data_IF_146543984248
#
_entry.id   IF_146543984248
#
_cell.length_a   1.000
_cell.length_b   1.000
_cell.length_c   1.000
_cell.angle_alpha   90.00
_cell.angle_beta   90.00
_cell.angle_gamma   90.00
#
_symmetry.space_group_name_H-M   'P 1'
#
loop_
_entity.id
_entity.type
_entity.pdbx_description
1 polymer ?
#
# COMPACT_ATOMS: atom_id res chain seq x y z
N UNK A 1 -51.25 -17.81 22.30
CA UNK A 1 -51.36 -17.72 20.78
C UNK A 1 -50.04 -16.65 19.83
N UNK A 2 -50.37 -15.63 20.90
CA UNK A 2 -49.42 -14.35 20.47
C UNK A 2 -47.69 -14.47 20.72
N UNK A 3 -48.00 -14.88 22.02
CA UNK A 3 -46.00 -14.90 22.48
C UNK A 3 -45.38 -15.82 21.59
N UNK A 4 -45.80 -17.18 21.05
CA UNK A 4 -45.41 -17.93 20.45
C UNK A 4 -45.28 -17.17 18.77
N UNK A 5 -45.91 -16.58 18.24
CA UNK A 5 -46.07 -16.10 16.96
C UNK A 5 -45.04 -15.10 17.23
N UNK A 6 -44.83 -14.64 17.82
CA UNK A 6 -43.50 -13.35 18.24
C UNK A 6 -42.40 -13.79 18.54
N UNK A 7 -41.97 -15.43 18.96
CA UNK A 7 -40.49 -15.68 19.16
C UNK A 7 -40.22 -16.43 17.80
N UNK A 8 -41.35 -16.92 17.17
CA UNK A 8 -40.64 -17.71 15.72
C UNK A 8 -40.65 -16.62 14.92
N UNK A 9 -41.25 -15.59 14.93
CA UNK A 9 -41.08 -14.28 14.03
C UNK A 9 -39.62 -13.28 14.07
N UNK A 10 -39.38 -12.99 15.68
CA UNK A 10 -37.77 -12.78 15.65
C UNK A 10 -37.09 -13.90 15.69
N UNK A 11 -36.69 -15.27 15.84
CA UNK A 11 -36.12 -15.96 15.47
C UNK A 11 -36.05 -16.23 13.77
N UNK A 12 -36.98 -16.23 13.31
CA UNK A 12 -36.48 -15.72 11.90
C UNK A 12 -36.15 -14.87 11.23
N UNK A 13 -36.70 -13.65 12.20
CA UNK A 13 -35.72 -12.50 11.87
C UNK A 13 -34.57 -12.28 12.07
N UNK A 14 -33.99 -13.16 13.01
CA UNK A 14 -32.38 -13.35 13.39
C UNK A 14 -31.41 -14.18 12.49
N UNK A 15 -32.32 -15.29 11.46
CA UNK A 15 -31.92 -15.51 10.89
C UNK A 15 -31.13 -15.22 9.62
N UNK A 16 -31.99 -14.28 8.90
CA UNK A 16 -31.56 -13.44 8.00
C UNK A 16 -30.36 -12.20 7.99
N UNK A 17 -29.99 -11.88 9.42
CA UNK A 17 -29.04 -11.18 9.71
C UNK A 17 -27.40 -11.93 9.89
N UNK A 18 -27.39 -13.05 9.70
CA UNK A 18 -26.17 -14.06 9.51
C UNK A 18 -25.12 -13.91 8.58
N UNK A 19 -24.91 -13.17 7.52
CA UNK A 19 -24.59 -13.14 6.55
C UNK A 19 -23.47 -12.48 6.27
N UNK A 20 -22.16 -12.95 6.92
CA UNK A 20 -20.84 -12.40 6.77
C UNK A 20 -20.83 -11.91 5.55
N UNK A 21 -20.29 -10.83 4.76
CA UNK A 21 -20.33 -10.21 3.60
C UNK A 21 -18.83 -10.68 2.93
N UNK A 22 -18.10 -11.22 3.48
CA UNK A 22 -16.94 -11.99 2.97
C UNK A 22 -16.34 -13.12 3.51
N UNK A 23 -16.07 -14.53 3.01
CA UNK A 23 -15.22 -15.34 3.45
C UNK A 23 -14.15 -16.08 2.81
N UNK A 24 -12.74 -15.53 3.39
CA UNK A 24 -11.55 -15.31 2.85
C UNK A 24 -11.26 -16.94 2.30
N UNK A 25 -10.43 -16.88 1.38
CA UNK A 25 -9.79 -18.43 1.18
C UNK A 25 -9.43 -19.53 1.94
N UNK A 26 -9.92 -20.71 1.50
CA UNK A 26 -9.08 -22.17 2.29
C UNK A 26 -7.82 -21.97 2.18
N UNK A 27 -7.08 -22.26 3.70
CA UNK A 27 -5.72 -23.19 2.89
C UNK A 27 -5.47 -23.69 1.76
N UNK A 28 -4.34 -23.39 1.18
CA UNK A 28 -3.82 -24.22 0.14
C UNK A 28 -3.76 -25.83 0.75
N UNK A 29 -4.21 -26.50 -0.22
CA UNK A 29 -4.04 -28.08 -0.07
C UNK A 29 -3.45 -29.07 -1.04
N UNK A 30 -3.13 -28.30 -2.15
CA UNK A 30 -3.70 -28.95 -3.81
C UNK A 30 -2.06 -28.14 -4.30
N UNK A 31 -1.18 -28.52 -4.73
CA UNK A 31 -0.02 -28.12 -5.37
C UNK A 31 -0.57 -27.54 -6.92
N UNK A 32 -0.31 -26.13 -7.01
CA UNK A 32 -0.91 -25.35 -8.19
C UNK A 32 0.50 -25.09 -9.63
N UNK A 33 0.06 -25.48 -10.63
CA UNK A 33 1.58 -24.92 -11.63
C UNK A 33 0.35 -23.94 -12.42
N UNK A 34 0.73 -22.98 -12.86
CA UNK A 34 0.77 -22.08 -13.79
C UNK A 34 1.63 -22.28 -14.98
N UNK A 35 0.57 -22.50 -16.01
CA UNK A 35 1.84 -23.11 -17.03
C UNK A 35 1.51 -22.02 -18.40
N UNK A 36 3.06 -21.97 -18.94
CA UNK A 36 2.85 -20.96 -20.32
C UNK A 36 2.58 -19.90 -20.98
N UNK A 37 2.42 -18.98 -19.64
CA UNK A 37 1.99 -17.53 -19.37
C UNK A 37 3.66 -16.40 -19.42
N UNK A 38 3.41 -15.17 -19.93
CA UNK A 38 4.64 -14.60 -19.31
C UNK A 38 4.56 -14.09 -18.08
N UNK A 39 5.75 -14.14 -17.38
CA UNK A 39 5.91 -14.11 -15.93
C UNK A 39 6.76 -12.94 -15.78
N UNK A 40 6.03 -11.98 -14.99
CA UNK A 40 6.91 -10.58 -14.72
C UNK A 40 7.63 -11.09 -13.32
N UNK A 41 9.21 -11.62 -13.10
CA UNK A 41 9.52 -11.76 -11.53
C UNK A 41 9.35 -10.80 -10.55
N UNK A 42 9.65 -9.39 -10.76
CA UNK A 42 9.44 -8.56 -9.98
C UNK A 42 10.73 -7.84 -9.49
N UNK A 43 11.51 -8.52 -10.07
CA UNK A 43 12.92 -8.05 -10.01
C UNK A 43 13.73 -6.97 -11.00
N UNK A 44 13.10 -7.06 -12.21
CA UNK A 44 13.19 -6.36 -13.73
C UNK A 44 13.14 -6.98 -14.72
N UNK A 45 13.01 -8.85 -14.20
CA UNK A 45 13.42 -9.64 -15.26
C UNK A 45 12.14 -10.40 -15.44
N UNK A 46 11.96 -10.87 -17.27
CA UNK A 46 11.08 -11.68 -17.52
C UNK A 46 11.25 -12.73 -18.52
N UNK A 47 10.33 -13.80 -18.10
CA UNK A 47 10.06 -14.96 -18.69
C UNK A 47 9.07 -15.34 -19.56
N UNK A 48 9.14 -15.07 -20.95
CA UNK A 48 7.90 -15.05 -21.77
C UNK A 48 6.92 -16.11 -21.72
N UNK A 49 7.50 -17.61 -21.73
CA UNK A 49 6.95 -18.91 -21.03
C UNK A 49 7.64 -19.48 -20.32
N UNK A 50 6.61 -19.37 -19.10
CA UNK A 50 6.75 -19.68 -17.72
C UNK A 50 6.15 -21.03 -17.46
N UNK A 51 7.05 -21.68 -16.21
CA UNK A 51 6.13 -22.73 -15.49
C UNK A 51 6.47 -21.94 -14.04
N UNK A 52 5.24 -21.77 -13.11
CA UNK A 52 5.30 -20.73 -11.68
C UNK A 52 4.76 -22.25 -10.81
N UNK A 53 5.28 -23.24 -10.01
CA UNK A 53 4.69 -24.14 -9.00
C UNK A 53 4.64 -23.54 -7.74
N UNK A 54 3.38 -23.32 -7.25
CA UNK A 54 3.79 -23.41 -5.50
C UNK A 54 2.66 -24.36 -4.83
N UNK A 55 3.46 -24.07 -3.41
CA UNK A 55 2.60 -25.46 -2.66
C UNK A 55 3.00 -25.32 -1.53
N UNK A 56 2.16 -25.09 -0.68
CA UNK A 56 1.95 -24.71 1.12
C UNK A 56 2.39 -23.57 1.27
N UNK A 57 1.90 -22.41 0.71
CA UNK A 57 1.85 -21.29 0.85
C UNK A 57 3.13 -20.31 0.05
N UNK A 58 4.08 -21.33 -0.74
CA UNK A 58 5.51 -20.95 -0.97
C UNK A 58 5.76 -21.30 -2.50
N UNK A 59 5.81 -20.62 -3.08
CA UNK A 59 7.02 -20.71 -4.77
C UNK A 59 7.80 -21.65 -4.44
N UNK A 60 7.42 -23.34 -5.53
CA UNK A 60 8.47 -24.25 -5.50
C UNK A 60 9.43 -23.91 -6.85
N UNK A 61 8.94 -23.71 -7.46
CA UNK A 61 9.90 -23.30 -8.80
C UNK A 61 8.95 -22.06 -9.71
N UNK A 62 9.86 -21.19 -10.51
CA UNK A 62 9.38 -20.55 -11.74
C UNK A 62 10.65 -20.45 -12.27
N UNK A 63 10.59 -20.83 -13.83
CA UNK A 63 11.09 -20.84 -14.86
C UNK A 63 10.59 -21.14 -16.42
N UNK A 64 11.40 -21.24 -17.16
CA UNK A 64 11.37 -20.66 -18.68
C UNK A 64 11.20 -22.25 -19.32
N UNK A 65 9.96 -22.78 -19.53
CA UNK A 65 9.68 -23.90 -20.45
C UNK A 65 10.58 -24.05 -21.50
N UNK A 66 11.05 -22.94 -22.39
CA UNK A 66 11.95 -23.30 -23.11
C UNK A 66 13.04 -24.18 -23.35
N UNK A 67 13.86 -23.77 -22.19
CA UNK A 67 15.06 -24.30 -21.56
C UNK A 67 14.98 -25.48 -20.45
N UNK A 68 13.88 -25.66 -19.60
CA UNK A 68 12.83 -26.37 -18.53
C UNK A 68 12.18 -27.77 -18.91
N UNK A 69 12.21 -28.60 -18.70
CA UNK A 69 11.40 -29.62 -19.19
C UNK A 69 10.33 -29.20 -17.54
N UNK A 70 9.12 -29.53 -17.39
CA UNK A 70 8.01 -29.71 -16.60
C UNK A 70 7.40 -30.89 -16.47
N UNK A 71 7.54 -31.50 -15.20
CA UNK A 71 6.66 -32.80 -14.92
C UNK A 71 5.24 -31.84 -14.57
N UNK A 72 4.12 -32.03 -15.10
CA UNK A 72 2.92 -31.21 -14.71
C UNK A 72 2.51 -32.44 -13.86
N UNK A 73 2.81 -33.52 -14.18
CA UNK A 73 2.41 -35.01 -13.11
C UNK A 73 2.22 -34.50 -11.85
N UNK A 74 3.76 -34.33 -11.87
CA UNK A 74 3.61 -33.11 -9.93
C UNK A 74 2.97 -32.66 -9.42
N UNK A 75 1.88 -32.12 -10.28
CA UNK A 75 1.12 -30.70 -9.17
C UNK A 75 -0.38 -31.33 -9.77
N UNK A 76 -1.20 -30.75 -8.24
CA UNK A 76 -2.51 -31.46 -8.37
C UNK A 76 -3.53 -30.97 -9.32
N UNK A 77 -3.44 -29.81 -9.36
CA UNK A 77 -4.03 -28.28 -10.65
C UNK A 77 -2.70 -27.85 -11.37
N UNK A 78 -2.98 -28.01 -12.46
CA UNK A 78 -2.39 -27.16 -13.88
C UNK A 78 -3.46 -26.32 -14.11
N UNK A 79 -2.90 -25.40 -14.05
CA UNK A 79 -3.61 -23.55 -14.97
C UNK A 79 -3.41 -23.43 -16.07
N UNK A 80 -3.31 -23.85 -17.28
CA UNK A 80 -3.11 -22.98 -18.43
C UNK A 80 -3.30 -21.68 -18.31
N UNK A 81 -1.99 -20.48 -18.79
CA UNK A 81 -1.81 -19.31 -18.53
C UNK A 81 -1.24 -18.80 -19.40
N UNK A 82 -1.30 -19.21 -21.07
CA UNK A 82 -0.62 -19.01 -22.19
C UNK A 82 -1.23 -18.33 -23.02
N UNK A 83 -1.25 -16.96 -22.99
CA UNK A 83 -0.77 -15.42 -23.61
C UNK A 83 -1.88 -15.01 -22.47
N UNK A 84 -1.97 -14.87 -21.13
CA UNK A 84 -1.69 -14.01 -20.05
C UNK A 84 -0.64 -13.51 -19.40
N UNK A 85 -0.39 -12.92 -18.85
CA UNK A 85 0.27 -12.13 -18.00
C UNK A 85 0.66 -12.99 -15.97
N UNK A 86 1.72 -12.72 -15.53
CA UNK A 86 1.52 -13.07 -14.24
C UNK A 86 2.76 -12.61 -13.61
N UNK A 87 2.11 -12.05 -12.35
CA UNK A 87 3.01 -10.75 -11.94
C UNK A 87 2.90 -10.93 -10.29
N UNK A 88 4.14 -10.35 -9.47
CA UNK A 88 3.82 -10.96 -7.88
C UNK A 88 2.17 -10.06 -7.86
N UNK A 89 2.00 -10.09 -6.28
CA UNK A 89 1.09 -9.40 -6.10
C UNK A 89 1.61 -7.81 -5.46
N UNK A 90 0.49 -7.07 -5.95
CA UNK A 90 0.99 -5.45 -6.09
C UNK A 90 0.85 -5.46 -4.43
N UNK A 91 1.79 -4.19 -4.21
CA UNK A 91 1.47 -3.73 -2.51
C UNK A 91 0.90 -2.42 -2.58
N UNK A 92 -0.16 -2.40 -2.03
CA UNK A 92 -0.51 -0.78 -1.34
C UNK A 92 0.06 0.03 -0.53
N UNK A 93 1.13 0.59 -0.73
CA UNK A 93 1.44 1.76 0.66
C UNK A 93 0.76 2.92 0.70
N UNK A 94 1.55 3.32 1.87
CA UNK A 94 0.69 4.41 2.59
C UNK A 94 -0.70 4.52 2.51
N UNK A 95 -1.74 3.50 2.83
CA UNK A 95 -3.32 2.96 3.04
C UNK A 95 -4.38 3.61 4.01
N UNK A 96 -5.60 3.96 3.73
CA UNK A 96 -6.17 3.28 4.90
C UNK A 96 -7.62 2.71 4.52
N UNK A 97 -7.20 2.01 3.86
CA UNK A 97 -7.70 0.70 3.59
C UNK A 97 -7.99 -0.07 4.90
N UNK A 98 -9.12 -0.81 5.21
CA UNK A 98 -9.48 -1.27 6.55
C UNK A 98 -9.85 -0.10 7.55
N UNK A 99 -9.74 0.87 6.99
CA UNK A 99 -9.80 1.79 8.45
C UNK A 99 -10.71 2.96 8.08
N UNK A 100 -10.91 3.00 6.61
CA UNK A 100 -12.44 4.02 6.47
C UNK A 100 -13.46 3.23 5.42
N UNK A 101 -14.69 3.17 6.31
CA UNK A 101 -15.64 2.19 5.36
C UNK A 101 -16.41 3.69 4.47
N UNK A 102 -16.75 4.35 5.26
CA UNK A 102 -18.24 5.67 5.00
C UNK A 102 -17.64 7.29 5.06
N UNK A 103 -16.66 7.73 4.15
CA UNK A 103 -16.35 8.71 4.67
C UNK A 103 -16.93 10.06 5.32
N UNK A 104 -18.52 10.02 4.76
CA UNK A 104 -19.36 11.00 5.51
C UNK A 104 -19.77 10.29 7.08
N UNK A 105 -19.60 9.46 7.37
CA UNK A 105 -19.52 8.76 8.86
C UNK A 105 -18.51 8.50 9.85
N UNK A 106 -18.36 9.72 10.58
CA UNK A 106 -17.68 9.62 11.63
C UNK A 106 -16.96 8.77 12.20
N UNK A 107 -18.15 7.60 12.71
CA UNK A 107 -17.75 6.33 13.48
C UNK A 107 -17.44 5.14 12.53
N UNK A 108 -16.84 5.60 11.36
CA UNK A 108 -16.38 4.30 10.02
C UNK A 108 -15.25 4.87 10.16
N UNK A 109 -14.24 5.81 10.48
CA UNK A 109 -13.05 6.44 10.04
C UNK A 109 -12.03 6.17 11.84
N UNK A 110 -11.24 4.77 11.68
CA UNK A 110 -10.44 4.86 12.31
C UNK A 110 -9.05 4.58 12.35
N UNK A 111 -8.94 6.11 11.02
CA UNK A 111 -7.59 6.18 10.70
C UNK A 111 -6.29 7.18 11.46
N UNK A 112 -7.49 8.06 12.11
CA UNK A 112 -6.63 8.83 13.21
C UNK A 112 -7.19 9.27 14.63
N UNK A 113 -6.28 9.22 15.26
CA UNK A 113 -6.25 9.53 17.27
C UNK A 113 -6.23 11.14 17.36
N UNK A 114 -7.27 11.76 18.24
CA UNK A 114 -7.01 12.92 18.91
C UNK A 114 -5.52 13.54 19.25
N UNK A 115 -5.04 14.39 19.07
CA UNK A 115 -3.89 15.11 20.08
C UNK A 115 -2.66 15.49 18.13
N UNK A 116 -1.34 15.69 18.74
CA UNK A 116 -0.25 16.10 18.46
C UNK A 116 0.95 15.08 18.18
N UNK A 117 1.00 13.75 18.82
CA UNK A 117 1.73 12.88 19.09
C UNK A 117 1.58 11.65 19.84
N UNK A 118 1.22 10.99 18.48
CA UNK A 118 0.22 9.66 18.78
C UNK A 118 1.13 8.23 18.10
N UNK A 119 2.35 8.11 18.54
CA UNK A 119 3.22 6.90 17.93
C UNK A 119 2.76 6.05 18.24
N UNK A 120 2.09 5.85 19.88
CA UNK A 120 1.75 4.58 20.19
C UNK A 120 -0.25 4.25 19.66
N UNK A 121 -0.49 4.46 18.63
CA UNK A 121 -1.41 4.69 17.81
C UNK A 121 -1.54 3.80 16.89
N UNK A 122 -2.17 2.06 17.00
CA UNK A 122 -1.83 1.29 16.08
C UNK A 122 -2.68 1.23 15.26
N UNK A 123 -2.36 1.21 13.56
CA UNK A 123 -3.43 0.80 12.53
C UNK A 123 -3.97 -0.75 12.75
N UNK A 124 -2.86 -1.35 13.36
CA UNK A 124 -2.75 -2.89 13.48
C UNK A 124 -4.04 -3.32 14.13
N UNK A 125 -4.86 -3.09 14.80
CA UNK A 125 -5.81 -3.36 15.68
C UNK A 125 -7.43 -2.60 14.91
N UNK A 126 -7.08 -1.81 14.78
CA UNK A 126 -8.17 -0.98 14.04
C UNK A 126 -8.50 -1.22 12.39
N UNK A 127 -7.65 -2.57 11.84
CA UNK A 127 -8.20 -3.31 10.56
C UNK A 127 -9.56 -3.99 10.53
N UNK A 128 -9.92 -3.22 9.24
CA UNK A 128 -11.16 -3.78 9.28
C UNK A 128 -11.29 -5.43 8.04
N UNK A 129 -10.98 -6.36 8.80
CA UNK A 129 -10.81 -7.47 7.13
C UNK A 129 -12.31 -7.53 6.40
N UNK A 130 -13.67 -6.99 7.23
CA UNK A 130 -15.06 -7.23 5.93
C UNK A 130 -14.87 -6.11 5.28
N UNK A 131 -13.83 -4.89 5.22
CA UNK A 131 -14.07 -3.90 4.29
C UNK A 131 -14.72 -4.39 3.40
N UNK A 132 -16.01 -3.56 2.75
CA UNK A 132 -16.33 -3.47 1.28
C UNK A 132 -15.99 -2.76 -0.05
N UNK A 133 -14.38 -2.05 0.29
CA UNK A 133 -13.97 -1.66 -0.77
C UNK A 133 -12.82 -2.29 -0.78
N UNK A 134 -12.24 -3.24 -0.04
CA UNK A 134 -11.23 -4.43 -0.47
C UNK A 134 -11.12 -5.31 -1.11
N UNK A 135 -12.12 -5.81 -1.67
CA UNK A 135 -12.82 -6.59 -2.88
C UNK A 135 -12.04 -6.04 -3.87
N UNK A 136 -13.11 -4.92 -4.31
CA UNK A 136 -12.60 -3.60 -5.33
C UNK A 136 -10.91 -3.95 -5.75
N UNK A 137 -10.84 -3.72 -4.76
CA UNK A 137 -8.81 -3.34 -4.96
C UNK A 137 -8.21 -4.29 -5.18
N UNK A 138 -9.14 -5.70 -4.63
CA UNK A 138 -8.02 -7.09 -5.07
C UNK A 138 -8.47 -7.30 -6.48
N UNK A 139 -9.54 -7.22 -6.98
CA UNK A 139 -9.13 -7.10 -8.31
C UNK A 139 -8.62 -6.58 -9.27
N UNK A 140 -7.77 -5.68 -8.62
CA UNK A 140 -6.91 -5.07 -9.49
C UNK A 140 -5.59 -5.40 -9.61
N UNK A 141 -5.06 -6.57 -8.72
CA UNK A 141 -3.18 -6.81 -8.18
C UNK A 141 -3.54 -6.50 -6.63
N UNK A 142 -3.76 -5.89 -6.54
CA UNK A 142 -3.72 -5.30 -5.12
C UNK A 142 -3.77 -6.24 -4.17
N UNK A 143 -2.82 -6.90 -3.52
CA UNK A 143 -3.16 -8.17 -2.44
C UNK A 143 -2.66 -7.53 -0.92
N UNK A 144 -1.58 -7.11 -0.90
CA UNK A 144 -1.37 -6.58 0.12
C UNK A 144 -0.97 -5.34 0.33
N UNK A 145 -0.93 -4.70 1.85
CA UNK A 145 -0.83 -3.00 2.16
C UNK A 145 -0.35 -2.70 3.09
N UNK A 146 0.20 -1.64 3.24
CA UNK A 146 0.42 -0.81 4.23
C UNK A 146 -0.44 -0.12 4.69
N UNK A 147 -1.02 -0.23 5.87
CA UNK A 147 -2.09 0.45 6.47
C UNK A 147 -1.35 1.89 7.76
N UNK A 148 -1.58 2.87 7.35
CA UNK A 148 -1.30 3.56 7.63
C UNK A 148 -2.34 4.65 8.36
N UNK A 149 -1.69 5.22 9.67
CA UNK A 149 -2.48 6.31 10.28
C UNK A 149 -2.76 7.54 9.74
N UNK A 150 -3.48 8.64 10.09
CA UNK A 150 -3.41 10.04 9.14
C UNK A 150 -4.07 10.87 10.39
N UNK A 151 -3.34 11.85 10.31
CA UNK A 151 -3.91 13.52 11.32
C UNK A 151 -2.83 13.23 12.11
N UNK A 152 -2.90 14.65 13.25
CA UNK A 152 -1.75 14.98 14.26
C UNK A 152 -0.22 15.25 13.62
N UNK A 153 0.45 15.34 14.43
CA UNK A 153 2.42 15.89 13.70
C UNK A 153 2.83 14.41 13.46
N UNK A 154 2.84 13.65 14.39
CA UNK A 154 2.99 12.29 14.50
C UNK A 154 1.62 11.29 14.85
N UNK A 155 1.44 10.84 13.48
CA UNK A 155 -0.06 10.36 12.98
C UNK A 155 -0.06 8.76 13.93
N UNK A 156 1.04 8.31 14.53
CA UNK A 156 0.85 7.25 14.87
C UNK A 156 1.73 5.73 13.86
N UNK A 157 1.45 4.59 13.94
CA UNK A 157 1.98 3.64 13.84
C UNK A 157 1.50 2.47 13.07
N UNK A 158 2.09 2.45 11.42
CA UNK A 158 1.20 1.66 10.33
C UNK A 158 1.91 0.00 10.53
N UNK A 159 1.34 -0.86 9.41
CA UNK A 159 1.63 -2.57 9.80
C UNK A 159 1.09 -2.95 8.44
N UNK A 160 1.64 -4.14 7.98
CA UNK A 160 0.98 -4.56 6.60
C UNK A 160 0.44 -5.84 6.82
N UNK A 161 -0.88 -5.46 5.84
CA UNK A 161 -1.74 -6.63 5.74
C UNK A 161 -1.86 -7.45 4.77
N UNK A 162 -2.75 -8.44 5.12
CA UNK A 162 -2.94 -9.20 3.52
C UNK A 162 -4.12 -8.69 3.40
N UNK A 163 -5.41 -8.54 1.83
CA UNK A 163 -6.09 -8.01 1.55
C UNK A 163 -7.22 -9.64 1.73
N UNK A 164 -7.02 -10.72 2.38
CA UNK A 164 -7.63 -11.78 2.33
C UNK A 164 -7.52 -12.73 3.54
N UNK A 165 -8.41 -12.38 4.95
CA UNK A 165 -8.10 -12.58 6.33
C UNK A 165 -9.54 -12.88 6.71
N UNK A 166 -9.59 -13.32 8.25
CA UNK A 166 -10.38 -13.70 8.83
C UNK A 166 -10.81 -12.61 9.75
N UNK A 167 -9.56 -11.80 10.13
CA UNK A 167 -9.50 -10.77 11.28
C UNK A 167 -8.02 -10.38 11.33
N UNK A 168 -7.49 -9.17 12.27
CA UNK A 168 -6.12 -8.78 11.93
C UNK A 168 -5.27 -9.41 12.10
N UNK A 169 -5.21 -10.27 13.06
CA UNK A 169 -3.92 -11.07 13.67
C UNK A 169 -4.01 -12.17 12.33
N UNK A 170 -5.00 -12.56 11.65
CA UNK A 170 -4.19 -13.78 10.64
C UNK A 170 -4.34 -12.90 9.52
N UNK A 171 -4.61 -11.51 9.09
CA UNK A 171 -4.11 -10.74 8.18
C UNK A 171 -3.16 -9.64 7.88
N UNK A 172 -2.18 -10.14 9.29
CA UNK A 172 -1.03 -9.38 9.72
C UNK A 172 0.32 -10.14 9.04
N UNK A 173 1.37 -9.29 8.00
CA UNK A 173 2.56 -9.43 7.36
C UNK A 173 3.33 -9.59 8.48
N UNK A 174 3.65 -7.95 8.82
CA UNK A 174 4.61 -7.26 9.40
C UNK A 174 3.54 -5.86 10.30
N UNK A 175 3.57 -6.50 11.91
CA UNK A 175 2.77 -5.80 12.62
C UNK A 175 4.03 -4.26 13.43
N UNK A 176 3.64 -3.22 12.95
CA UNK A 176 4.25 -1.66 13.80
C UNK A 176 5.39 -1.41 12.83
N UNK A 177 5.32 -1.85 11.52
CA UNK A 177 6.52 -1.92 11.02
C UNK A 177 7.07 0.19 10.80
N UNK A 178 6.68 1.34 11.03
CA UNK A 178 7.06 2.19 11.03
C UNK A 178 5.97 3.56 11.60
N UNK A 179 6.78 4.67 11.70
CA UNK A 179 5.76 5.39 12.26
C UNK A 179 5.23 6.60 11.76
N UNK A 180 4.71 7.08 11.47
CA UNK A 180 4.18 8.21 10.12
C UNK A 180 4.14 10.20 10.86
N UNK A 181 4.95 10.75 9.92
CA UNK A 181 4.95 11.91 11.00
C UNK A 181 4.62 12.70 9.37
N UNK A 182 4.34 13.67 9.56
CA UNK A 182 3.64 14.97 9.16
C UNK A 182 4.56 16.36 9.40
N UNK A 183 5.53 16.65 8.19
CA UNK A 183 6.67 17.96 8.32
C UNK A 183 5.40 19.37 8.50
N UNK A 184 5.52 19.96 8.86
CA UNK A 184 5.05 21.82 9.15
C UNK A 184 5.20 21.90 7.75
N UNK A 185 3.85 22.45 6.90
CA UNK A 185 3.89 23.24 5.12
C UNK A 185 3.23 24.63 5.70
N UNK A 186 4.74 24.87 4.93
CA UNK A 186 4.45 26.48 4.32
C UNK A 186 3.55 26.41 3.73
N UNK A 187 1.81 26.88 4.66
CA UNK A 187 0.86 27.25 3.07
C UNK A 187 0.75 29.12 3.85
N UNK A 188 0.97 29.55 2.59
CA UNK A 188 0.78 30.82 2.33
C UNK A 188 -0.64 30.51 1.80
N UNK A 189 -1.70 30.91 2.13
CA UNK A 189 -2.86 30.53 1.18
C UNK A 189 -2.73 32.03 0.02
N UNK A 190 -3.26 31.86 -1.05
CA UNK A 190 -2.81 32.94 -2.80
C UNK A 190 -4.03 33.92 -2.24
N UNK A 191 -4.77 34.16 -1.40
CA UNK A 191 -5.14 35.16 -0.83
C UNK A 191 -4.23 36.09 0.33
N UNK A 192 -3.49 35.93 0.89
CA UNK A 192 -2.70 36.36 1.89
C UNK A 192 -1.91 36.95 1.03
N UNK A 193 -2.28 38.71 0.88
CA UNK A 193 -1.43 39.52 0.80
C UNK A 193 -0.51 40.43 1.12
N UNK A 194 -0.58 40.47 2.73
CA UNK A 194 -0.01 41.30 3.92
C UNK A 194 1.24 40.50 4.55
N UNK A 195 1.59 41.25 4.50
CA UNK A 195 3.49 40.65 5.06
C UNK A 195 3.48 39.81 6.65
N UNK A 196 2.47 40.50 7.11
CA UNK A 196 2.41 39.86 8.56
C UNK A 196 1.72 38.59 8.84
N UNK A 197 0.55 38.20 8.10
CA UNK A 197 0.21 36.81 7.75
C UNK A 197 1.25 35.85 7.60
N UNK A 198 2.02 36.16 6.90
CA UNK A 198 3.42 35.77 5.84
C UNK A 198 4.38 35.45 7.70
N UNK A 199 4.71 36.34 8.28
CA UNK A 199 5.62 36.01 8.92
C UNK A 199 4.46 34.91 10.42
N UNK A 200 3.06 35.16 10.01
CA UNK A 200 2.43 34.41 11.37
C UNK A 200 2.55 32.98 10.46
N UNK A 201 2.41 32.93 9.86
CA UNK A 201 2.82 31.16 9.45
C UNK A 201 3.85 30.30 9.20
N UNK A 202 5.21 31.57 9.01
CA UNK A 202 6.61 31.34 9.09
C UNK A 202 6.77 30.72 11.13
N UNK A 203 6.40 31.47 11.69
CA UNK A 203 6.37 31.96 13.15
C UNK A 203 5.74 30.49 13.68
N UNK A 204 4.69 30.01 13.31
CA UNK A 204 4.04 28.80 13.23
C UNK A 204 4.68 27.47 12.65
N UNK A 205 5.30 27.59 11.72
CA UNK A 205 6.07 26.96 11.50
C UNK A 205 7.41 26.13 11.98
N UNK A 206 7.91 27.08 12.40
CA UNK A 206 9.16 27.13 13.45
C UNK A 206 8.56 26.41 14.81
N UNK A 207 7.41 27.21 14.79
CA UNK A 207 7.37 26.74 16.82
C UNK A 207 7.15 25.08 16.50
N UNK A 208 6.31 24.62 15.22
CA UNK A 208 5.36 23.16 15.09
C UNK A 208 7.32 22.39 14.88
N UNK A 209 7.92 22.87 14.29
CA UNK A 209 9.53 22.48 14.43
C UNK A 209 9.95 21.92 15.36
N UNK A 210 10.28 23.13 16.22
CA UNK A 210 11.04 22.72 17.76
C UNK A 210 9.81 21.61 18.29
N UNK A 211 8.83 22.07 18.60
CA UNK A 211 7.86 21.15 19.45
C UNK A 211 8.15 19.43 18.52
N UNK A 212 8.19 19.45 17.29
CA UNK A 212 8.75 18.26 16.70
C UNK A 212 10.55 17.45 17.77
N UNK A 213 11.39 19.00 17.22
CA UNK A 213 13.20 18.25 17.96
C UNK A 213 12.40 18.46 19.46
N UNK A 214 12.20 18.86 20.18
CA UNK A 214 11.68 18.64 21.82
C UNK A 214 11.17 17.07 21.72
N UNK A 215 10.22 16.72 21.35
CA UNK A 215 9.47 15.32 21.45
C UNK A 215 10.33 14.37 21.54
N UNK A 216 11.64 14.61 19.82
CA UNK A 216 12.51 13.49 19.31
C UNK A 216 13.87 13.28 20.08
N UNK A 217 13.55 14.62 20.83
CA UNK A 217 15.00 14.54 21.91
C UNK A 217 14.67 14.12 23.28
N UNK A 218 13.43 14.09 23.81
CA UNK A 218 12.99 13.65 25.16
C UNK A 218 12.82 12.16 24.65
N UNK A 219 12.18 11.54 23.52
CA UNK A 219 12.51 10.38 23.40
C UNK A 219 13.37 9.86 23.82
N UNK A 220 14.21 10.00 22.43
CA UNK A 220 15.70 9.72 22.43
C UNK A 220 16.12 9.22 23.60
N UNK A 221 16.79 10.38 24.60
CA UNK A 221 16.92 10.31 25.70
C UNK A 221 15.99 9.32 27.20
N UNK A 222 14.49 9.45 26.72
CA UNK A 222 13.68 8.11 27.62
C UNK A 222 14.52 6.91 27.15
N UNK A 223 14.86 6.46 25.68
CA UNK A 223 15.47 5.15 25.26
C UNK A 223 16.99 4.60 25.56
N UNK A 224 17.56 5.91 26.00
CA UNK A 224 18.84 5.64 26.77
C UNK A 224 18.62 5.06 27.55
N UNK A 225 17.97 5.93 28.39
CA UNK A 225 18.29 6.04 29.90
C UNK A 225 17.37 4.83 30.66
N UNK A 226 16.94 4.23 29.67
CA UNK A 226 15.59 2.70 30.37
C UNK A 226 15.14 3.06 31.34
N UNK A 227 13.84 3.73 31.22
CA UNK A 227 13.46 4.45 32.49
C UNK A 227 12.42 3.41 33.03
N UNK A 228 12.58 3.79 34.22
CA UNK A 228 11.54 2.73 34.97
C UNK A 228 10.01 3.03 34.86
N UNK A 229 9.60 4.15 34.76
CA UNK A 229 8.30 4.24 34.41
C UNK A 229 7.80 4.75 32.71
N UNK A 230 7.05 3.61 32.50
CA UNK A 230 6.09 3.57 30.93
C UNK A 230 5.70 4.54 30.87
N UNK A 231 6.33 4.93 29.64
CA UNK A 231 5.49 6.17 28.99
C UNK A 231 5.10 5.57 27.24
N UNK A 232 3.89 5.14 27.21
CA UNK A 232 3.49 4.57 25.79
C UNK A 232 4.25 4.97 24.40
N UNK A 233 4.09 6.17 24.39
CA UNK A 233 4.58 7.29 23.46
C UNK A 233 5.83 7.11 22.99
N UNK A 234 7.00 7.54 24.31
CA UNK A 234 8.08 7.04 24.41
C UNK A 234 8.44 5.61 24.05
N UNK A 235 7.81 4.68 24.33
CA UNK A 235 7.95 3.70 24.49
C UNK A 235 7.99 3.01 22.75
N UNK A 236 6.65 3.56 21.90
CA UNK A 236 6.48 3.59 20.60
C UNK A 236 7.64 3.93 20.04
N UNK A 237 8.30 5.27 20.28
CA UNK A 237 9.65 5.69 19.77
C UNK A 237 10.55 4.36 19.52
N UNK A 238 10.95 3.34 20.81
CA UNK A 238 12.10 2.70 20.76
C UNK A 238 12.84 1.98 19.58
N UNK A 239 11.78 1.46 18.91
CA UNK A 239 12.51 0.70 18.03
C UNK A 239 12.79 1.54 16.32
N UNK A 240 12.17 3.06 16.47
CA UNK A 240 12.99 3.70 15.75
C UNK A 240 14.47 4.30 15.51
N UNK A 241 14.50 4.20 16.73
CA UNK A 241 16.29 4.74 17.30
C UNK A 241 17.12 3.54 17.42
N UNK A 242 16.75 2.10 17.62
CA UNK A 242 17.43 1.11 17.47
C UNK A 242 16.82 0.47 16.01
N UNK A 243 16.64 0.91 14.72
CA UNK A 243 16.83 0.81 14.02
C UNK A 243 15.68 -0.27 13.32
N UNK A 244 15.08 -0.77 14.07
CA UNK A 244 13.85 -2.03 13.74
C UNK A 244 12.32 -1.57 13.04
N UNK A 245 12.18 0.29 13.17
CA UNK A 245 11.24 0.85 12.48
C UNK A 245 11.76 1.84 11.28
N UNK A 246 10.67 2.43 10.64
CA UNK A 246 11.07 3.06 9.64
C UNK A 246 10.55 4.27 9.88
N UNK A 247 10.72 5.72 9.72
CA UNK A 247 9.93 6.75 10.09
C UNK A 247 9.51 7.32 8.34
N UNK A 248 8.41 7.67 8.05
CA UNK A 248 7.23 7.98 7.41
C UNK A 248 7.27 9.44 7.51
N UNK A 249 7.98 10.33 6.34
CA UNK A 249 7.51 11.79 6.61
C UNK A 249 6.63 12.16 5.43
N UNK A 250 5.45 12.75 6.14
CA UNK A 250 4.74 13.09 4.94
C UNK A 250 5.31 14.85 4.31
N UNK A 251 5.47 14.95 3.16
CA UNK A 251 6.07 16.39 2.66
C UNK A 251 6.01 16.15 1.38
N UNK A 252 6.28 17.57 0.70
CA UNK A 252 6.45 17.64 -0.64
C UNK A 252 7.51 18.91 -0.87
N UNK A 253 7.65 19.76 -0.29
CA UNK A 253 8.46 20.75 -1.07
C UNK A 253 10.02 20.74 -0.77
N UNK A 254 10.97 20.72 -1.69
CA UNK A 254 12.42 20.70 -1.48
C UNK A 254 12.83 21.29 -0.33
N UNK A 255 12.69 22.45 0.10
CA UNK A 255 12.79 22.97 1.62
C UNK A 255 12.48 21.99 2.60
N UNK A 256 11.30 21.67 2.94
CA UNK A 256 10.57 20.70 3.65
C UNK A 256 11.96 18.86 3.41
N UNK A 257 12.53 18.64 2.16
CA UNK A 257 12.78 17.44 1.99
C UNK A 257 14.20 17.99 2.46
N UNK A 258 15.16 18.57 2.28
CA UNK A 258 16.33 19.31 3.05
C UNK A 258 16.39 19.40 4.65
N UNK A 259 15.11 20.16 5.18
CA UNK A 259 14.82 19.58 6.24
C UNK A 259 14.56 18.17 7.53
N UNK A 260 14.11 17.31 6.43
CA UNK A 260 14.04 16.48 6.60
C UNK A 260 15.31 15.67 6.80
N UNK A 261 15.85 15.84 5.58
CA UNK A 261 17.43 15.14 5.89
C UNK A 261 18.50 15.61 6.59
N UNK A 262 18.64 17.18 6.98
CA UNK A 262 19.11 17.20 8.61
C UNK A 262 18.71 17.17 9.71
N UNK A 263 16.86 16.77 9.81
CA UNK A 263 16.73 15.98 11.05
C UNK A 263 17.13 14.49 10.80
N UNK A 264 17.18 13.39 9.82
CA UNK A 264 17.52 12.27 9.86
C UNK A 264 19.23 12.44 10.15
N UNK A 265 19.95 13.29 9.85
CA UNK A 265 21.44 13.34 10.55
C UNK A 265 21.28 13.45 12.05
N UNK A 266 20.73 14.25 12.55
CA UNK A 266 20.86 15.31 14.07
C UNK A 266 20.58 14.07 14.86
N UNK A 267 19.06 13.38 14.39
CA UNK A 267 18.23 12.39 15.09
C UNK A 267 19.22 10.84 15.17
N UNK A 268 20.02 10.41 14.17
CA UNK A 268 20.38 9.77 13.36
C UNK A 268 19.34 8.50 13.45
N UNK A 269 18.43 8.92 12.62
CA UNK A 269 17.59 7.69 12.06
C UNK A 269 18.12 6.85 10.79
N UNK A 270 18.50 5.66 10.90
CA UNK A 270 18.57 4.57 10.17
C UNK A 270 17.90 4.91 8.84
N UNK A 271 16.32 4.43 8.89
CA UNK A 271 15.58 4.44 8.04
C UNK A 271 14.51 5.37 7.98
N UNK A 272 14.65 5.81 6.85
CA UNK A 272 13.38 7.15 6.33
C UNK A 272 13.22 7.13 5.22
N UNK A 273 11.58 7.29 5.16
CA UNK A 273 10.67 7.43 3.86
C UNK A 273 10.01 8.50 3.92
N UNK A 274 10.17 9.16 2.67
CA UNK A 274 9.63 10.74 2.26
C UNK A 274 8.22 10.17 1.59
N UNK A 275 7.01 10.95 2.24
CA UNK A 275 5.81 10.30 1.99
C UNK A 275 5.25 11.74 0.41
N UNK A 276 4.86 11.83 -0.37
CA UNK A 276 4.27 12.64 -1.27
C UNK A 276 6.04 13.15 -2.18
N UNK A 277 6.78 14.11 -1.47
CA UNK A 277 7.49 14.56 -2.38
C UNK A 277 7.38 15.01 -3.98
N UNK A 278 6.44 15.79 -4.32
CA UNK A 278 6.40 16.35 -5.70
C UNK A 278 7.19 17.64 -5.90
N UNK A 279 7.86 18.09 -5.38
CA UNK A 279 9.07 18.85 -5.78
C UNK A 279 10.41 18.00 -5.87
N UNK A 280 10.31 16.68 -5.21
CA UNK A 280 11.53 15.56 -5.34
C UNK A 280 12.86 15.99 -6.58
N UNK A 281 12.08 16.19 -8.12
CA UNK A 281 12.54 16.12 -9.00
C UNK A 281 13.41 17.80 -9.28
N UNK A 282 13.35 18.19 -8.34
CA UNK A 282 14.45 19.85 -8.37
C UNK A 282 16.17 18.53 -7.60
N UNK A 283 15.70 17.97 -6.80
CA UNK A 283 17.15 17.19 -6.03
C UNK A 283 17.20 16.14 -5.71
N UNK A 284 16.56 15.37 -6.72
CA UNK A 284 16.85 13.77 -6.66
C UNK A 284 17.96 13.13 -5.83
N UNK A 285 19.37 13.53 -6.81
CA UNK A 285 20.38 13.04 -6.58
C UNK A 285 20.26 13.11 -5.22
N UNK A 286 20.42 14.44 -4.20
CA UNK A 286 20.59 14.66 -2.81
C UNK A 286 19.13 13.70 -2.20
N UNK A 287 18.23 13.24 -2.47
CA UNK A 287 17.53 12.18 -1.96
C UNK A 287 18.09 10.64 -1.83
N UNK A 288 18.92 10.17 -3.07
CA UNK A 288 19.83 9.09 -3.13
C UNK A 288 20.60 9.53 -2.32
N UNK A 289 21.49 10.08 -2.49
CA UNK A 289 22.86 10.15 -1.70
C UNK A 289 22.70 9.92 -0.18
N UNK A 290 21.19 10.41 0.70
CA UNK A 290 20.98 10.30 2.08
C UNK A 290 20.01 9.32 2.21
N UNK A 291 20.41 8.27 1.19
CA UNK A 291 19.53 6.54 1.33
C UNK A 291 18.03 7.00 1.47
N UNK A 292 17.36 8.02 1.04
CA UNK A 292 16.08 8.16 1.42
C UNK A 292 15.07 7.70 0.32
N UNK A 293 14.45 6.83 0.83
CA UNK A 293 13.43 6.07 -0.27
C UNK A 293 11.84 7.05 -0.22
N UNK A 294 10.83 6.85 -0.91
CA UNK A 294 10.33 7.80 -1.28
C UNK A 294 8.99 6.57 -1.30
N UNK A 295 7.90 7.26 -1.13
CA UNK A 295 6.16 6.92 -1.49
C UNK A 295 5.83 8.09 -2.46
N UNK A 296 5.92 7.91 -3.92
CA UNK A 296 5.30 8.97 -4.27
C UNK A 296 3.85 9.01 -4.73
N UNK A 297 3.15 10.18 -4.08
CA UNK A 297 1.79 9.75 -3.94
C UNK A 297 1.57 10.56 -5.71
N UNK A 298 -0.01 9.93 -6.11
CA UNK A 298 -0.86 10.44 -6.68
C UNK A 298 -0.16 11.43 -7.94
N UNK A 299 0.28 10.78 -9.28
CA UNK A 299 0.97 10.39 -10.53
C UNK A 299 -0.16 11.58 -11.19
N UNK A 300 -1.11 11.20 -10.94
CA UNK A 300 -2.31 12.31 -11.64
C UNK A 300 -2.60 13.17 -10.74
N UNK A 301 -1.48 14.61 -10.67
CA UNK A 301 -1.91 15.65 -9.87
C UNK A 301 -0.94 16.38 -10.87
N UNK A 302 -1.79 18.02 -10.83
CA UNK A 302 -1.23 19.05 -11.62
C UNK A 302 0.03 19.56 -11.15
N UNK A 303 0.76 20.31 -11.05
CA UNK A 303 2.25 20.74 -10.71
C UNK A 303 2.05 21.78 -9.62
N UNK A 304 3.00 21.68 -8.65
CA UNK A 304 3.00 22.22 -7.54
C UNK A 304 3.04 24.17 -8.20
N UNK A 305 3.82 24.71 -9.59
CA UNK A 305 4.15 25.61 -9.46
C UNK A 305 3.23 25.97 -10.93
N UNK A 306 2.63 27.53 -11.23
CA UNK A 306 2.15 27.85 -12.63
C UNK A 306 3.87 27.49 -13.60
N UNK A 307 4.80 27.73 -13.57
CA UNK A 307 5.59 27.91 -13.84
C UNK A 307 6.65 26.65 -14.53
N UNK A 308 5.59 25.20 -13.70
CA UNK A 308 6.61 23.98 -14.12
C UNK A 308 5.94 23.47 -15.12
N UNK A 309 6.68 22.55 -15.83
CA UNK A 309 6.00 21.71 -16.70
C UNK A 309 4.77 20.92 -16.45
N UNK A 310 3.79 20.81 -17.20
CA UNK A 310 2.35 20.42 -16.96
C UNK A 310 2.49 19.07 -16.65
N UNK A 311 3.31 18.25 -17.30
CA UNK A 311 3.67 16.70 -16.72
C UNK A 311 4.45 16.28 -16.19
N UNK A 312 5.36 17.30 -15.18
CA UNK A 312 6.23 17.00 -14.33
C UNK A 312 6.01 15.73 -13.10
N UNK A 313 4.36 15.81 -12.42
CA UNK A 313 4.20 14.85 -11.76
C UNK A 313 4.14 13.87 -12.73
N UNK A 314 3.56 13.08 -13.99
CA UNK A 314 4.05 11.77 -14.13
C UNK A 314 5.31 11.30 -14.82
N UNK A 315 6.37 12.81 -14.76
CA UNK A 315 8.04 12.42 -15.00
C UNK A 315 8.75 12.05 -13.83
N UNK A 316 8.09 12.25 -12.89
CA UNK A 316 9.01 12.12 -11.54
C UNK A 316 9.54 10.62 -11.39
N UNK A 317 8.62 9.81 -11.37
CA UNK A 317 8.86 8.45 -11.00
C UNK A 317 10.28 7.85 -11.94
N UNK A 318 9.89 8.74 -13.21
CA UNK A 318 11.16 8.40 -14.28
C UNK A 318 12.87 8.85 -13.70
N UNK A 319 12.75 9.93 -13.17
CA UNK A 319 13.12 11.02 -12.80
C UNK A 319 14.17 10.25 -11.56
N UNK A 320 12.96 9.83 -10.58
CA UNK A 320 13.19 9.11 -9.29
C UNK A 320 14.52 7.97 -9.91
N UNK A 321 13.74 7.24 -10.70
CA UNK A 321 14.26 5.88 -11.21
C UNK A 321 15.92 6.03 -11.45
N UNK A 322 15.96 7.31 -12.40
CA UNK A 322 17.23 7.72 -12.99
C UNK A 322 18.51 8.06 -11.94
N UNK A 323 18.03 8.39 -10.91
CA UNK A 323 18.79 8.71 -9.80
C UNK A 323 18.74 8.15 -8.99
N UNK A 324 18.92 6.81 -8.78
CA UNK A 324 18.92 5.33 -8.24
C UNK A 324 18.11 5.64 -6.99
N UNK A 325 16.73 6.91 -6.67
CA UNK A 325 16.29 6.58 -5.65
C UNK A 325 15.39 5.05 -6.20
N UNK A 326 15.05 4.90 -4.36
CA UNK A 326 14.37 3.71 -3.88
C UNK A 326 12.81 4.01 -3.89
N UNK A 327 11.98 3.83 -4.59
CA UNK A 327 10.73 4.41 -5.05
C UNK A 327 9.49 3.33 -5.00
N UNK A 328 8.21 3.65 -4.52
CA UNK A 328 7.43 3.30 -5.04
C UNK A 328 5.67 4.16 -4.81
N UNK A 329 4.78 3.54 -5.31
CA UNK A 329 3.47 4.49 -5.56
C UNK A 329 2.16 4.52 -4.54
N UNK A 330 1.77 5.59 -4.10
CA UNK A 330 0.66 5.58 -3.78
C UNK A 330 -0.31 6.32 -4.61
N UNK A 331 -1.69 6.34 -3.87
CA UNK A 331 -2.89 7.12 -4.32
C UNK A 331 -3.75 8.45 -3.36
N UNK A 332 -2.69 8.61 -2.25
CA UNK A 332 -2.95 9.62 -1.38
C UNK A 332 -3.66 10.86 -1.65
N UNK A 333 -4.78 10.94 -0.49
CA UNK A 333 -5.94 11.88 -1.03
C UNK A 333 -7.23 12.00 -1.01
N UNK A 334 -8.09 12.53 -2.08
CA UNK A 334 -9.74 12.21 -1.46
C UNK A 334 -10.08 10.97 -2.25
N UNK A 335 -10.80 10.02 -1.30
CA UNK A 335 -11.47 8.78 -0.95
C UNK A 335 -10.21 8.11 -1.60
N UNK A 336 -8.98 8.15 -1.01
CA UNK A 336 -7.52 7.24 -1.25
C UNK A 336 -7.50 5.95 -1.08
N UNK A 337 -8.67 5.28 -0.08
CA UNK A 337 -9.19 3.74 -0.32
C UNK A 337 -9.53 3.38 -1.16
N UNK A 338 -10.96 4.42 -1.77
CA UNK A 338 -11.21 3.47 -2.42
C UNK A 338 -10.50 3.44 -4.48
N UNK A 339 -9.74 4.65 -4.02
CA UNK A 339 -8.91 5.12 -5.16
C UNK A 339 -7.70 4.04 -5.33
N UNK A 340 -6.95 3.51 -4.11
CA UNK A 340 -6.08 2.30 -4.04
C UNK A 340 -6.02 1.19 -5.00
N UNK A 341 -7.46 0.61 -6.01
CA UNK A 341 -7.37 0.08 -7.03
C UNK A 341 -6.71 0.57 -8.32
N UNK A 342 -6.60 1.79 -8.24
CA UNK A 342 -5.73 2.48 -9.53
C UNK A 342 -4.35 2.46 -9.44
N UNK A 343 -3.76 2.32 -8.50
CA UNK A 343 -2.27 2.34 -7.94
C UNK A 343 -1.39 1.86 -9.13
N UNK A 344 -1.98 0.73 -9.92
CA UNK A 344 -1.15 0.12 -10.91
C UNK A 344 -1.19 1.14 -12.38
N UNK A 345 -2.64 2.09 -12.86
CA UNK A 345 -2.53 2.71 -13.57
C UNK A 345 -2.13 4.00 -13.31
N UNK A 346 -1.28 4.46 -12.50
CA UNK A 346 -1.06 5.46 -12.20
C UNK A 346 0.97 5.02 -11.98
N UNK A 347 1.45 3.84 -12.51
CA UNK A 347 2.36 3.33 -12.89
C UNK A 347 2.54 3.18 -14.43
N UNK A 348 1.77 2.53 -15.20
CA UNK A 348 1.38 2.88 -16.32
C UNK A 348 1.60 4.26 -16.95
N UNK A 349 0.77 4.93 -16.44
CA UNK A 349 0.90 6.61 -16.92
C UNK A 349 2.70 6.98 -16.21
N UNK A 350 3.50 6.74 -15.32
CA UNK A 350 4.65 6.64 -15.36
C UNK A 350 5.32 6.13 -16.41
N UNK A 351 5.16 5.10 -17.00
CA UNK A 351 6.02 4.15 -18.23
C UNK A 351 5.46 5.28 -18.98
N UNK A 352 4.25 5.40 -19.82
CA UNK A 352 4.43 6.60 -21.14
C UNK A 352 5.04 7.47 -20.98
N UNK A 353 5.61 8.17 -19.52
CA UNK A 353 6.44 9.53 -19.42
C UNK A 353 8.01 8.97 -18.96
N UNK A 354 8.20 7.75 -19.60
CA UNK A 354 9.86 7.10 -19.63
C UNK A 354 10.01 6.67 -18.42
N UNK A 355 9.64 5.93 -17.77
CA UNK A 355 9.83 4.81 -16.54
C UNK A 355 9.95 3.77 -17.49
N UNK A 356 11.01 3.11 -17.12
CA UNK A 356 11.04 1.64 -18.11
C UNK A 356 10.45 0.61 -17.63
N UNK A 357 9.38 -0.24 -18.16
CA UNK A 357 8.10 -1.24 -17.77
C UNK A 357 8.44 -1.84 -16.44
N UNK A 358 9.43 -2.50 -16.42
CA UNK A 358 9.71 -3.60 -14.97
C UNK A 358 9.99 -2.51 -13.97
N UNK A 359 10.81 -1.42 -14.39
CA UNK A 359 10.61 -0.77 -12.96
C UNK A 359 9.61 -0.30 -12.71
N UNK A 360 8.65 0.01 -13.24
CA UNK A 360 7.09 0.28 -12.80
C UNK A 360 6.51 -1.07 -12.02
N UNK A 361 6.69 -2.15 -12.25
CA UNK A 361 6.51 -3.36 -11.63
C UNK A 361 7.31 -3.58 -10.58
N UNK A 362 8.25 -3.13 -10.27
CA UNK A 362 9.41 -3.26 -8.92
C UNK A 362 8.89 -1.98 -8.01
N UNK A 363 8.42 -1.34 -8.77
CA UNK A 363 7.82 0.02 -7.72
C UNK A 363 6.78 -0.43 -7.13
N UNK A 364 5.63 -1.39 -7.80
CA UNK A 364 4.52 -2.28 -7.14
C UNK A 364 4.88 -3.30 -6.00
N UNK A 365 5.71 -3.81 -6.40
CA UNK A 365 5.82 -5.04 -5.81
C UNK A 365 7.60 -5.16 -5.00
N UNK A 366 8.44 -5.80 -5.21
CA UNK A 366 10.12 -5.18 -4.81
C UNK A 366 9.93 -4.68 -3.88
N UNK A 367 10.12 -2.91 -4.45
CA UNK A 367 11.00 -1.88 -4.06
C UNK A 367 9.76 -1.63 -2.61
N UNK A 368 8.50 -2.21 -3.02
CA UNK A 368 7.59 -2.13 -2.00
C UNK A 368 8.16 -2.73 -0.22
N UNK A 369 8.09 -4.60 -1.02
CA UNK A 369 8.41 -5.40 -0.29
C UNK A 369 9.60 -4.69 0.52
N UNK A 370 10.86 -4.04 -0.01
CA UNK A 370 12.37 -3.85 0.82
C UNK A 370 12.14 -2.17 1.76
N UNK A 371 11.25 -1.66 1.12
CA UNK A 371 10.60 -0.54 2.09
C UNK A 371 10.31 -0.96 3.23
N UNK A 372 9.48 -1.98 3.10
CA UNK A 372 8.30 -2.76 4.51
C UNK A 372 8.93 -3.50 4.96
N UNK A 373 10.03 -4.39 4.26
CA UNK A 373 11.32 -4.81 5.21
C UNK A 373 10.28 -6.39 5.18
N UNK A 374 9.48 -7.08 3.94
CA UNK A 374 8.99 -8.10 4.28
C UNK A 374 9.39 -8.59 2.96
N UNK A 375 11.02 -9.40 3.07
CA UNK A 375 11.39 -9.96 2.38
C UNK A 375 10.56 -11.03 1.59
N UNK A 376 9.71 -11.83 2.23
CA UNK A 376 9.06 -12.93 1.45
C UNK A 376 8.01 -12.60 0.53
N UNK A 377 8.16 -10.83 0.31
CA UNK A 377 6.55 -10.83 -0.69
C UNK A 377 7.53 -10.63 -1.62
N UNK A 378 6.65 -9.67 -3.03
CA UNK A 378 7.32 -9.11 -3.92
C UNK A 378 8.25 -9.28 -5.62
N UNK A 379 8.53 -10.77 -4.86
CA UNK A 379 8.81 -11.45 -6.23
C UNK A 379 8.39 -13.12 -6.57
N UNK A 380 8.25 -13.44 -7.71
CA UNK A 380 7.72 -14.63 -7.79
C UNK A 380 8.90 -15.50 -7.78
N UNK A 381 9.98 -15.79 -7.03
CA UNK A 381 10.97 -16.74 -7.06
C UNK A 381 11.09 -18.28 -6.39
N UNK A 382 11.70 -18.60 -6.33
CA UNK A 382 11.58 -20.07 -5.21
C UNK A 382 11.98 -19.81 -3.42
N UNK A 383 10.99 -20.49 -2.88
CA UNK A 383 10.82 -20.09 -1.20
C UNK A 383 10.25 -19.10 -1.11
N UNK A 384 10.04 -18.06 -2.18
CA UNK A 384 9.18 -17.14 -2.00
C UNK A 384 7.33 -16.76 -1.64
N UNK A 385 6.58 -16.58 -1.01
CA UNK A 385 5.35 -16.66 -0.75
C UNK A 385 5.07 -16.69 -2.44
N UNK A 386 3.62 -17.45 -2.59
CA UNK A 386 2.48 -17.29 -3.94
C UNK A 386 1.74 -16.41 -2.96
N UNK A 387 2.66 -15.12 -3.34
CA UNK A 387 1.42 -14.03 -3.47
C UNK A 387 1.70 -13.60 -4.72
N UNK A 388 0.68 -13.80 -5.60
CA UNK A 388 0.97 -13.67 -7.04
C UNK A 388 -0.84 -13.25 -8.02
N UNK A 389 -0.43 -12.86 -9.17
CA UNK A 389 -1.98 -12.84 -9.96
C UNK A 389 -1.88 -13.18 -11.27
N UNK A 390 -2.70 -13.75 -12.01
CA UNK A 390 -2.49 -13.62 -13.59
C UNK A 390 -3.92 -12.75 -14.25
N UNK A 391 -3.00 -11.72 -14.97
CA UNK A 391 -4.06 -11.00 -15.91
C UNK A 391 -4.42 -11.73 -17.58
N UNK A 392 -5.02 -11.02 -17.94
CA UNK A 392 -5.71 -11.64 -19.00
C UNK A 392 -5.08 -10.74 -19.94
N UNK A 393 -4.12 -9.58 -20.07
CA UNK A 393 -3.23 -8.73 -20.44
C UNK A 393 -2.39 -7.64 -19.52
N UNK A 394 -1.97 -7.16 -19.88
CA UNK A 394 -1.02 -5.87 -19.21
C UNK A 394 -1.72 -5.43 -17.89
N UNK A 395 -1.57 -5.55 -16.84
CA UNK A 395 -1.55 -5.33 -15.77
C UNK A 395 -1.85 -3.76 -15.53
N UNK A 396 -0.68 -2.63 -16.01
CA UNK A 396 -0.58 -1.46 -15.86
C UNK A 396 -1.83 -0.69 -16.82
N UNK A 397 -2.05 -1.18 -17.34
CA UNK A 397 -3.32 -0.88 -18.72
C UNK A 397 -4.61 -0.57 -18.18
N UNK A 398 -5.39 0.25 -17.82
CA UNK A 398 -6.36 -0.11 -17.30
C UNK A 398 -7.88 -1.08 -18.07
N UNK A 399 -7.78 -0.99 -19.24
CA UNK A 399 -8.66 -1.78 -20.63
C UNK A 399 -8.54 -3.12 -20.58
N UNK A 400 -6.98 -3.49 -20.01
CA UNK A 400 -6.42 -4.74 -20.58
C UNK A 400 -5.85 -5.43 -18.70
N UNK A 401 -6.16 -4.75 -17.78
CA UNK A 401 -6.24 -5.62 -16.47
C UNK A 401 -7.51 -5.84 -16.29
N UNK A 402 -7.39 -7.22 -16.08
CA UNK A 402 -8.69 -8.07 -16.26
C UNK A 402 -8.34 -9.69 -15.72
N UNK A 403 -8.05 -9.51 -14.15
CA UNK A 403 -7.47 -10.80 -13.66
C UNK A 403 -8.53 -11.59 -13.19
N UNK A 404 -7.98 -12.39 -13.69
CA UNK A 404 -8.35 -14.04 -13.73
C UNK A 404 -8.14 -15.14 -12.42
N UNK A 405 -7.15 -15.27 -11.86
CA UNK A 405 -6.30 -15.57 -10.72
C UNK A 405 -5.59 -15.06 -10.08
N UNK A 406 -5.90 -15.06 -8.33
CA UNK A 406 -4.92 -14.47 -7.74
C UNK A 406 -5.30 -15.30 -6.43
N UNK A 407 -3.65 -15.28 -6.13
CA UNK A 407 -3.09 -16.06 -4.49
C UNK A 407 -2.30 -14.93 -4.09
N UNK A 408 -2.94 -15.40 -2.68
CA UNK A 408 -1.96 -14.75 -1.27
C UNK A 408 -1.54 -16.06 -0.31
N UNK A 409 -0.82 -16.28 -0.28
CA UNK A 409 0.37 -16.98 0.44
C UNK A 409 -0.48 -18.81 -0.33
N UNK A 410 -0.29 -19.10 -1.51
CA UNK A 410 -0.99 -19.88 -2.59
C UNK A 410 -2.61 -19.92 -2.27
N UNK A 411 -3.39 -19.64 -1.45
CA UNK A 411 -4.65 -19.44 -0.87
C UNK A 411 -5.75 -18.71 -2.56
N UNK A 412 -6.03 -19.68 -3.51
CA UNK A 412 -6.79 -19.07 -4.04
C UNK A 412 -8.05 -18.22 -3.65
N UNK A 413 -7.55 -16.68 -3.92
CA UNK A 413 -8.73 -15.70 -3.36
C UNK A 413 -10.03 -15.87 -4.38
N UNK A 414 -11.22 -15.34 -4.25
CA UNK A 414 -12.26 -14.71 -4.27
C UNK A 414 -11.96 -13.26 -5.13
N UNK A 415 -12.62 -12.68 -6.47
CA UNK A 415 -11.61 -11.62 -7.08
C UNK A 415 -13.47 -10.82 -7.42
N UNK A 416 -14.66 -11.50 -6.78
CA UNK A 416 -16.41 -10.97 -6.95
C UNK A 416 -15.78 -9.80 -5.86
N UNK A 417 -16.65 -8.79 -6.47
CA UNK A 417 -16.79 -8.01 -5.52
C UNK A 417 -18.77 -7.41 -5.62
N UNK A 418 -18.89 -6.10 -5.35
CA UNK A 418 -19.99 -5.48 -4.93
C UNK A 418 -20.35 -4.96 -6.52
N UNK A 419 -19.13 -4.21 -7.50
CA UNK A 419 -19.57 -3.14 -7.86
C UNK A 419 -20.00 -4.48 -9.26
N UNK A 420 -19.12 -5.05 -9.63
CA UNK A 420 -19.02 -6.97 -10.72
C UNK A 420 -20.49 -6.85 -9.94
N UNK A 421 -20.65 -7.71 -9.07
CA UNK A 421 -22.38 -8.15 -8.65
C UNK A 421 -23.49 -7.01 -9.19
N UNK A 422 -23.36 -6.06 -9.04
CA UNK A 422 -24.27 -4.95 -9.55
C UNK A 422 -24.34 -5.04 -11.02
N UNK A 423 -23.32 -5.04 -11.34
CA UNK A 423 -23.22 -4.97 -13.26
C UNK A 423 -24.04 -5.95 -13.79
N UNK A 424 -23.63 -7.03 -13.41
CA UNK A 424 -24.21 -8.77 -13.59
C UNK A 424 -25.64 -8.44 -13.48
N UNK A 425 -26.40 -7.94 -12.51
CA UNK A 425 -27.66 -7.44 -11.67
C UNK A 425 -28.59 -6.82 -12.71
N UNK A 426 -27.41 -5.36 -13.31
CA UNK A 426 -28.08 -4.98 -14.37
C UNK A 426 -27.64 -5.27 -15.83
N UNK A 427 -26.74 -6.02 -16.23
CA UNK A 427 -26.85 -6.92 -17.62
C UNK A 427 -27.98 -7.81 -17.27
N UNK A 428 -28.24 -8.29 -16.83
CA UNK A 428 -29.34 -9.39 -16.26
C UNK A 428 -30.94 -8.86 -16.23
N UNK A 429 -31.05 -7.51 -15.64
CA UNK A 429 -32.05 -6.71 -15.98
C UNK A 429 -32.56 -6.08 -17.08
N UNK A 430 -31.61 -5.84 -18.35
CA UNK A 430 -31.43 -5.39 -19.11
C UNK A 430 -31.69 -6.24 -20.48
N UNK A 431 -31.33 -7.28 -20.52
CA UNK A 431 -30.92 -8.14 -21.64
C UNK A 431 -29.68 -8.54 -22.32
N UNK A 432 -28.50 -7.39 -21.58
CA UNK A 432 -27.52 -7.34 -21.86
C UNK A 432 -26.65 -8.73 -21.68
N UNK A 433 -25.81 -9.00 -22.71
CA UNK A 433 -24.65 -9.90 -22.65
C UNK A 433 -23.72 -9.04 -21.59
N UNK A 434 -22.95 -9.86 -20.58
CA UNK A 434 -22.39 -9.12 -19.70
C UNK A 434 -20.67 -9.37 -20.39
N UNK A 435 -19.74 -8.77 -20.86
CA UNK A 435 -18.50 -8.33 -21.02
C UNK A 435 -18.00 -9.24 -19.89
N UNK A 436 -17.19 -10.15 -20.81
CA UNK A 436 -16.10 -11.61 -20.00
C UNK A 436 -14.97 -10.93 -19.64
#
# INVERSE_FOLDING_TARGET
MNKFFYTVLIIILSIYQGFSQFTPADVQTNSILLYGGSLHIGNGEVIEKSAVGFKDGKIIESVDIEYNQIDTSYYDIVINVTGKEVYPGFIAMNSTLGLMEIGAVRATKDYRETGKFNPNSRTLTSFNTDSRITPTVRSNGMLIGQISPRGGIVSGTSSVMRFDAWNWEDAVVRADEGIHMNWPKNRVNNNVNNELDIEKVKSKVKHTQNEIHDFFQIAKAYVQKNSLTIDLRMEAMRDLFIGKKRLYVHADKVSQIKEIISFKKEFNIEKLTIVGGKDAHYIPELIAENEISMIVSRVHSLPSYRQSELDISYKLPSILNKAGVLFCFDNQGDMEQMQSRNIPFLAGTAVAYGLPYEEAIKALTSNCAEILEISNYGLITKGKSATLFVSEGDALEISTNKISHAFIDGRRIDLSNSQEKNYLKYCKKYGLIPEK
#
